data_IF_911641611506
#
_entry.id   IF_911641611506
#
_cell.length_a   1.000
_cell.length_b   1.000
_cell.length_c   1.000
_cell.angle_alpha   90.00
_cell.angle_beta   90.00
_cell.angle_gamma   90.00
#
_symmetry.space_group_name_H-M   'P 1'
#
loop_
_entity.id
_entity.type
_entity.pdbx_description
1 polymer ?
#
# COMPACT_ATOMS: atom_id res chain seq x y z
N UNK A 1 2.85 -2.19 -7.12
CA UNK A 1 3.41 -1.18 -6.16
C UNK A 1 5.08 -1.05 -5.96
N UNK A 2 4.65 0.72 -6.00
CA UNK A 2 6.04 1.20 -5.77
C UNK A 2 6.53 1.45 -4.64
N UNK A 3 5.74 1.69 -3.54
CA UNK A 3 5.89 2.25 -2.36
C UNK A 3 4.92 1.27 -1.17
N UNK A 4 5.49 0.23 -0.31
CA UNK A 4 5.07 -0.32 0.76
C UNK A 4 5.32 0.03 2.37
N UNK A 5 4.79 -0.51 3.44
CA UNK A 5 5.35 -0.14 4.52
C UNK A 5 6.65 -0.85 4.37
N UNK A 6 7.37 0.27 5.36
CA UNK A 6 8.87 0.07 5.65
C UNK A 6 9.18 -0.46 6.67
N UNK A 7 8.02 -1.10 7.99
CA UNK A 7 8.28 -1.53 9.45
C UNK A 7 7.35 -2.43 8.93
N UNK A 8 6.49 -3.00 8.73
CA UNK A 8 5.23 -3.99 8.24
C UNK A 8 5.07 -4.64 7.07
N UNK A 9 5.79 -5.91 7.45
CA UNK A 9 5.85 -7.22 6.30
C UNK A 9 4.57 -8.49 6.03
N UNK A 10 3.88 -8.71 5.62
CA UNK A 10 3.13 -9.34 5.60
C UNK A 10 3.44 -10.73 4.25
N UNK A 11 3.66 -11.73 4.82
CA UNK A 11 4.26 -13.03 4.52
C UNK A 11 5.99 -12.38 3.68
N UNK A 12 6.64 -12.00 4.17
CA UNK A 12 7.97 -11.37 4.33
C UNK A 12 7.80 -10.40 2.95
N UNK A 13 7.11 -9.54 2.61
CA UNK A 13 6.60 -8.41 1.64
C UNK A 13 6.04 -7.02 2.21
N UNK A 14 6.57 -5.77 1.99
CA UNK A 14 5.87 -4.64 2.57
C UNK A 14 4.47 -4.74 2.52
N UNK A 15 4.07 -4.55 3.53
CA UNK A 15 2.37 -4.43 3.54
C UNK A 15 1.86 -3.13 2.83
N UNK A 16 1.05 -3.12 2.10
CA UNK A 16 0.27 -2.43 1.19
C UNK A 16 -0.57 -1.80 2.42
N UNK A 17 -1.05 -0.07 2.12
CA UNK A 17 -1.92 0.10 3.29
C UNK A 17 -2.46 1.78 1.79
N UNK A 18 -2.94 2.77 2.69
CA UNK A 18 -3.99 3.79 2.09
C UNK A 18 -2.96 4.64 1.84
N UNK A 19 -2.91 5.21 0.45
CA UNK A 19 -1.96 5.74 -0.09
C UNK A 19 -0.88 5.70 -0.68
N UNK A 20 -0.21 4.40 -0.79
CA UNK A 20 0.32 3.54 -1.28
C UNK A 20 0.22 3.64 -2.94
N UNK A 21 0.83 3.86 -3.86
CA UNK A 21 0.86 3.62 -5.19
C UNK A 21 0.70 2.64 -6.35
N UNK A 22 -0.33 2.32 -6.42
CA UNK A 22 -0.45 1.62 -7.68
C UNK A 22 0.04 1.79 -9.04
N UNK A 23 0.83 0.65 -9.33
CA UNK A 23 1.21 1.30 -11.05
C UNK A 23 0.50 0.08 -11.80
N UNK A 24 -0.20 0.57 -12.51
CA UNK A 24 -1.17 -0.22 -13.77
C UNK A 24 -0.46 0.35 -15.35
N UNK A 25 -0.84 -1.19 -16.19
CA UNK A 25 -0.13 -1.40 -16.66
C UNK A 25 -0.51 -0.40 -18.23
N UNK A 26 -1.05 0.17 -18.03
CA UNK A 26 -2.14 1.56 -18.79
C UNK A 26 -2.67 2.39 -18.17
N UNK A 27 -2.19 3.58 -18.43
CA UNK A 27 -2.75 4.72 -17.72
C UNK A 27 -1.73 5.34 -16.52
N UNK A 28 -2.15 6.96 -16.23
CA UNK A 28 -1.35 7.10 -14.66
C UNK A 28 -1.53 6.09 -13.55
N UNK A 29 -0.34 6.40 -12.53
CA UNK A 29 -0.36 5.51 -11.31
C UNK A 29 -1.87 6.24 -10.25
N UNK A 30 -2.19 5.13 -9.90
CA UNK A 30 -3.19 5.63 -8.88
C UNK A 30 -2.79 4.96 -7.54
N UNK A 31 -3.67 5.78 -6.53
CA UNK A 31 -3.44 5.34 -5.11
C UNK A 31 -4.54 4.19 -4.39
N UNK A 32 -3.74 3.69 -3.16
CA UNK A 32 -4.82 2.74 -2.53
C UNK A 32 -6.02 3.94 -1.46
N UNK A 33 -6.87 4.30 -2.17
CA UNK A 33 -8.02 4.96 -1.66
C UNK A 33 -8.57 4.87 -0.07
N UNK A 34 -8.85 3.87 0.04
CA UNK A 34 -9.22 3.46 1.48
C UNK A 34 -8.79 2.26 2.11
N UNK A 35 -8.20 1.93 3.40
CA UNK A 35 -8.24 0.84 4.14
C UNK A 35 -8.87 0.53 5.14
N UNK A 36 -8.32 -0.77 6.08
CA UNK A 36 -9.65 -0.77 7.19
C UNK A 36 -9.65 0.01 8.03
N UNK A 37 -10.64 0.66 8.86
CA UNK A 37 -10.83 1.50 9.48
C UNK A 37 -9.63 1.29 10.55
N UNK A 38 -10.16 0.01 11.50
CA UNK A 38 -9.88 -0.15 13.11
C UNK A 38 -8.44 -0.60 12.58
N UNK A 39 -7.62 -0.92 11.38
CA UNK A 39 -6.22 -1.26 11.14
C UNK A 39 -5.43 -0.47 10.73
N UNK A 40 -4.49 0.19 11.33
CA UNK A 40 -3.36 0.81 10.52
C UNK A 40 -2.16 0.15 10.48
N UNK A 41 -1.74 0.39 9.53
CA UNK A 41 -0.06 -0.63 9.01
C UNK A 41 1.05 0.76 9.07
N UNK A 42 2.33 0.60 9.83
CA UNK A 42 3.39 1.20 10.11
C UNK A 42 2.75 2.48 10.62
N UNK A 43 2.50 2.92 11.39
CA UNK A 43 1.77 3.99 12.28
C UNK A 43 0.99 4.87 11.23
#
# INVERSE_FOLDING_TARGET
MTNGSQTVLINGLPACRQGDTIVEAIGPNNSITMGLPTVQIGG
#
